data_IF_304493871549
#
_entry.id   IF_304493871549
#
_cell.length_a   1.000
_cell.length_b   1.000
_cell.length_c   1.000
_cell.angle_alpha   90.00
_cell.angle_beta   90.00
_cell.angle_gamma   90.00
#
_symmetry.space_group_name_H-M   'P 1'
#
loop_
_entity.id
_entity.type
_entity.pdbx_description
1 polymer ?
#
# COMPACT_ATOMS: atom_id res chain seq x y z
N UNK A 1 29.84 -68.05 -21.93
CA UNK A 1 28.30 -67.20 -22.25
C UNK A 1 27.94 -66.59 -21.38
N UNK A 2 27.13 -65.71 -21.68
CA UNK A 2 25.77 -64.73 -20.47
C UNK A 2 26.70 -63.97 -19.84
N UNK A 3 26.14 -62.45 -20.19
CA UNK A 3 26.25 -61.10 -19.63
C UNK A 3 25.41 -61.14 -18.58
N UNK A 4 24.82 -60.43 -17.44
CA UNK A 4 23.56 -60.51 -16.82
C UNK A 4 24.18 -59.24 -15.45
N UNK A 5 23.78 -57.93 -15.78
CA UNK A 5 24.18 -57.00 -15.62
C UNK A 5 22.67 -56.48 -15.04
N UNK A 6 21.81 -56.56 -13.54
CA UNK A 6 20.81 -56.00 -12.91
C UNK A 6 20.92 -54.34 -12.92
N UNK A 7 20.64 -53.61 -13.24
CA UNK A 7 20.78 -52.24 -12.52
C UNK A 7 19.53 -52.26 -11.62
N UNK A 8 19.21 -51.73 -10.53
CA UNK A 8 18.25 -51.50 -9.32
C UNK A 8 18.20 -49.94 -9.56
N UNK A 9 16.71 -49.36 -10.50
CA UNK A 9 17.15 -48.24 -10.36
C UNK A 9 16.57 -47.63 -9.51
N UNK A 10 17.63 -46.28 -9.35
CA UNK A 10 17.25 -45.18 -8.37
C UNK A 10 15.56 -44.65 -8.68
N UNK A 11 14.97 -45.10 -7.52
CA UNK A 11 13.60 -44.52 -7.78
C UNK A 11 13.61 -42.53 -7.52
N UNK A 12 14.12 -42.18 -8.75
CA UNK A 12 13.61 -40.79 -8.46
C UNK A 12 12.35 -40.11 -8.58
N UNK A 13 11.71 -39.79 -7.24
CA UNK A 13 10.26 -39.37 -6.95
C UNK A 13 10.07 -37.61 -7.70
N UNK A 14 9.58 -37.72 -8.73
CA UNK A 14 8.96 -36.71 -9.48
C UNK A 14 8.03 -36.11 -8.50
N UNK A 15 8.77 -35.19 -7.97
CA UNK A 15 7.96 -34.38 -7.03
C UNK A 15 7.60 -33.24 -8.20
N UNK A 16 6.25 -33.86 -9.15
CA UNK A 16 5.23 -32.73 -9.72
C UNK A 16 4.99 -32.00 -9.16
N UNK A 17 4.42 -30.70 -9.32
CA UNK A 17 3.46 -29.96 -8.92
C UNK A 17 2.00 -30.03 -8.59
N UNK A 18 1.91 -30.67 -7.12
CA UNK A 18 0.18 -30.87 -7.29
C UNK A 18 -0.69 -30.47 -7.99
N UNK A 19 -0.87 -29.03 -8.64
CA UNK A 19 -1.05 -28.20 -9.56
C UNK A 19 -1.41 -28.96 -11.18
N UNK A 20 -0.68 -29.61 -11.48
CA UNK A 20 -0.68 -30.19 -12.67
C UNK A 20 -1.26 -31.72 -12.87
N UNK A 21 -1.39 -32.33 -11.46
CA UNK A 21 -2.02 -33.34 -11.83
C UNK A 21 -3.36 -33.13 -11.58
N UNK A 22 -4.17 -32.22 -11.59
CA UNK A 22 -5.63 -31.51 -11.48
C UNK A 22 -5.70 -31.32 -13.06
N UNK A 23 -4.88 -30.90 -13.61
CA UNK A 23 -5.20 -30.51 -14.90
C UNK A 23 -5.29 -31.87 -15.90
N UNK A 24 -4.91 -32.41 -15.79
CA UNK A 24 -4.81 -34.05 -16.48
C UNK A 24 -6.10 -34.87 -16.06
N UNK A 25 -6.80 -34.81 -14.89
CA UNK A 25 -7.71 -35.27 -14.30
C UNK A 25 -8.66 -34.73 -15.15
N UNK A 26 -8.82 -33.66 -15.69
CA UNK A 26 -9.93 -33.33 -16.77
C UNK A 26 -9.81 -33.07 -18.09
N UNK A 27 -8.91 -34.02 -18.37
CA UNK A 27 -8.71 -34.22 -20.09
C UNK A 27 -9.31 -35.80 -19.85
N UNK A 28 -9.71 -36.49 -19.10
CA UNK A 28 -10.00 -37.75 -19.86
C UNK A 28 -11.09 -38.31 -19.22
N UNK A 29 -12.40 -36.97 -19.02
CA UNK A 29 -13.79 -37.11 -19.34
C UNK A 29 -14.24 -36.13 -20.09
N UNK A 30 -14.44 -36.18 -21.42
CA UNK A 30 -15.15 -35.50 -22.04
C UNK A 30 -15.47 -36.64 -23.81
N UNK A 31 -16.31 -37.08 -23.44
CA UNK A 31 -16.69 -37.74 -25.02
C UNK A 31 -18.17 -37.05 -24.79
N UNK A 32 -18.63 -36.70 -26.21
CA UNK A 32 -19.95 -36.22 -26.30
C UNK A 32 -21.19 -35.17 -25.21
N UNK A 33 -21.08 -34.24 -25.34
CA UNK A 33 -22.09 -33.45 -26.18
C UNK A 33 -22.04 -31.81 -26.60
N UNK A 34 -22.16 -31.80 -27.61
CA UNK A 34 -22.43 -30.31 -27.96
C UNK A 34 -23.55 -29.73 -27.64
N UNK A 35 -23.43 -28.35 -27.04
CA UNK A 35 -24.71 -27.54 -26.75
C UNK A 35 -24.16 -26.67 -26.81
N UNK A 36 -23.63 -25.46 -27.36
CA UNK A 36 -23.23 -24.41 -27.23
C UNK A 36 -23.55 -23.02 -26.54
N UNK A 37 -22.84 -22.91 -25.59
CA UNK A 37 -23.47 -21.89 -24.16
C UNK A 37 -22.14 -20.93 -24.81
N UNK A 38 -22.74 -20.04 -25.31
CA UNK A 38 -22.39 -18.48 -25.32
C UNK A 38 -22.69 -17.62 -23.77
N UNK A 39 -21.81 -18.08 -22.84
CA UNK A 39 -22.03 -17.92 -21.47
C UNK A 39 -21.00 -16.88 -20.88
N UNK A 40 -21.02 -15.86 -21.26
CA UNK A 40 -20.65 -15.09 -20.32
C UNK A 40 -18.78 -14.64 -20.21
N UNK A 41 -18.37 -13.25 -20.75
CA UNK A 41 -17.35 -12.98 -20.15
C UNK A 41 -17.25 -12.45 -18.84
N UNK A 42 -17.91 -13.61 -17.58
CA UNK A 42 -17.75 -13.39 -16.61
C UNK A 42 -16.02 -13.10 -15.69
N UNK A 43 -15.11 -11.66 -16.34
CA UNK A 43 -14.99 -11.06 -15.88
C UNK A 43 -15.48 -10.79 -14.89
N UNK A 44 -15.54 -11.35 -13.81
CA UNK A 44 -16.06 -11.38 -12.09
C UNK A 44 -15.35 -10.30 -11.68
N UNK A 45 -15.63 -8.50 -12.19
CA UNK A 45 -15.07 -7.52 -11.48
C UNK A 45 -15.62 -8.20 -9.60
N UNK A 46 -14.78 -8.39 -9.29
CA UNK A 46 -15.25 -8.81 -7.72
C UNK A 46 -16.29 -7.87 -7.31
N UNK A 47 -17.33 -8.11 -6.71
CA UNK A 47 -18.20 -7.23 -5.59
C UNK A 47 -17.42 -6.45 -5.07
N UNK A 48 -17.58 -5.23 -5.33
CA UNK A 48 -16.70 -4.30 -5.06
C UNK A 48 -17.10 -3.90 -3.52
N UNK A 49 -16.31 -4.59 -2.60
CA UNK A 49 -16.65 -4.34 -1.40
C UNK A 49 -16.39 -2.62 -0.63
N UNK A 50 -17.29 -2.09 -0.34
CA UNK A 50 -16.67 -0.46 -0.07
C UNK A 50 -15.69 -0.24 0.81
N UNK A 51 -15.14 -0.98 1.81
CA UNK A 51 -14.16 -1.11 2.59
C UNK A 51 -12.90 -1.33 1.92
N UNK A 52 -12.86 -2.11 0.72
CA UNK A 52 -11.71 -2.15 0.02
C UNK A 52 -11.59 -1.12 -1.08
N UNK A 53 -12.71 -0.60 -1.30
CA UNK A 53 -12.75 0.80 -2.50
C UNK A 53 -11.71 2.13 -1.61
N UNK A 54 -12.58 2.35 -0.36
CA UNK A 54 -12.23 2.97 0.87
C UNK A 54 -10.20 2.85 1.29
N UNK A 55 -10.07 1.41 1.26
CA UNK A 55 -9.06 1.34 1.41
C UNK A 55 -7.83 1.73 0.60
N UNK A 56 -8.17 1.21 -0.39
CA UNK A 56 -7.10 1.55 -1.85
C UNK A 56 -7.34 3.55 -2.18
N UNK A 57 -8.40 4.10 -1.54
CA UNK A 57 -8.27 5.29 -1.84
C UNK A 57 -7.26 5.35 -0.75
N UNK A 58 -7.58 5.35 0.61
CA UNK A 58 -6.17 5.47 1.71
C UNK A 58 -5.14 5.55 1.04
N UNK A 59 -4.73 4.10 0.18
CA UNK A 59 -3.34 3.68 0.54
C UNK A 59 -2.70 4.90 -0.64
N UNK A 60 -3.66 5.09 -1.96
CA UNK A 60 -3.23 5.94 -2.74
C UNK A 60 -3.21 7.50 -2.24
N UNK A 61 -4.02 7.73 -0.92
CA UNK A 61 -3.33 9.02 -0.77
C UNK A 61 -1.87 8.99 0.69
N UNK A 62 -1.38 7.75 1.12
CA UNK A 62 -0.17 7.34 2.00
C UNK A 62 0.69 7.73 0.97
N UNK A 63 0.65 7.27 -0.42
CA UNK A 63 1.82 7.18 -1.45
C UNK A 63 1.34 9.02 -2.19
N UNK A 64 0.74 9.82 -1.98
CA UNK A 64 0.58 10.76 -1.67
C UNK A 64 1.22 11.52 -1.40
N UNK A 65 0.60 11.55 0.01
CA UNK A 65 1.46 11.86 1.41
C UNK A 65 3.31 11.64 1.50
N UNK A 66 3.52 10.69 1.25
CA UNK A 66 5.14 10.45 1.00
C UNK A 66 5.84 11.17 0.25
N UNK A 67 5.25 11.50 -1.32
CA UNK A 67 5.86 12.37 -2.03
C UNK A 67 5.92 13.60 -2.30
N UNK A 68 4.56 13.91 -1.15
CA UNK A 68 4.52 15.62 -0.66
C UNK A 68 5.51 15.91 0.32
N UNK A 69 5.51 14.92 1.43
CA UNK A 69 6.84 14.43 2.24
C UNK A 69 8.13 14.92 1.64
N UNK A 70 8.80 14.16 0.96
CA UNK A 70 10.06 14.62 -0.04
C UNK A 70 10.13 15.82 -0.88
N UNK A 71 9.39 16.72 -1.37
CA UNK A 71 9.22 17.72 -2.21
C UNK A 71 9.16 18.89 -1.13
N UNK A 72 8.51 18.00 0.26
CA UNK A 72 8.82 19.40 0.89
C UNK A 72 9.90 19.20 1.59
N UNK A 73 10.95 18.17 2.24
CA UNK A 73 11.98 17.77 2.45
C UNK A 73 12.92 18.80 1.28
N UNK A 74 12.90 18.79 0.07
CA UNK A 74 13.26 19.36 -1.17
C UNK A 74 13.45 21.25 -0.94
N UNK A 75 12.19 21.53 -0.45
CA UNK A 75 11.80 23.12 -0.80
C UNK A 75 12.33 23.45 0.10
N UNK A 76 12.62 22.60 1.32
CA UNK A 76 13.24 23.39 2.86
C UNK A 76 14.00 23.08 2.39
N UNK A 77 15.34 22.10 2.11
CA UNK A 77 16.38 22.64 1.80
C UNK A 77 17.07 23.43 0.53
N UNK A 78 16.33 24.21 -0.10
CA UNK A 78 16.35 25.15 -1.36
C UNK A 78 16.43 26.59 -0.34
N UNK A 79 15.32 26.20 0.43
CA UNK A 79 15.46 27.98 1.22
C UNK A 79 15.88 28.34 2.67
N UNK A 80 16.98 26.66 2.93
CA UNK A 80 17.66 26.85 4.16
C UNK A 80 19.29 26.88 3.27
N UNK A 81 19.43 26.73 2.02
CA UNK A 81 20.55 26.82 0.72
C UNK A 81 20.52 28.81 0.45
N UNK A 82 19.62 29.48 0.38
CA UNK A 82 18.97 30.60 -0.22
C UNK A 82 19.52 31.42 0.93
N UNK A 83 20.21 31.94 1.21
CA UNK A 83 20.28 33.70 2.51
C UNK A 83 19.79 34.56 2.50
N UNK A 84 19.06 34.81 1.73
CA UNK A 84 17.99 35.32 1.35
C UNK A 84 16.63 34.72 0.28
N UNK A 85 15.47 33.86 1.27
CA UNK A 85 14.52 33.24 0.09
C UNK A 85 13.44 34.56 -0.36
N UNK A 86 13.65 34.07 -1.49
CA UNK A 86 12.39 34.93 -2.85
C UNK A 86 10.90 34.78 -1.90
N UNK A 87 10.26 35.03 -2.30
CA UNK A 87 9.11 35.51 -1.85
C UNK A 87 8.43 34.13 -2.32
N UNK A 88 8.79 34.00 -3.79
CA UNK A 88 7.87 32.35 -4.44
C UNK A 88 8.56 31.28 -4.10
N UNK A 89 9.75 30.89 -3.43
CA UNK A 89 9.99 30.02 -2.72
C UNK A 89 9.26 30.16 -0.88
N UNK A 90 8.76 31.05 -0.66
CA UNK A 90 8.58 30.83 0.68
C UNK A 90 7.00 30.42 0.62
N UNK A 91 6.11 31.05 -0.82
CA UNK A 91 5.03 30.36 -1.41
C UNK A 91 4.97 29.26 -1.90
N UNK A 92 5.78 29.06 -1.92
CA UNK A 92 5.86 27.12 -2.23
C UNK A 92 5.96 26.35 -1.40
N UNK A 93 6.56 26.33 -0.55
CA UNK A 93 7.00 26.06 0.60
C UNK A 93 5.57 26.27 1.54
N UNK A 94 4.82 27.19 1.81
CA UNK A 94 3.70 27.11 2.39
C UNK A 94 2.03 26.49 1.52
N UNK A 95 2.55 26.33 -0.06
CA UNK A 95 1.57 25.32 -0.62
C UNK A 95 1.91 24.23 -0.24
N UNK A 96 2.90 23.49 -0.40
CA UNK A 96 3.46 22.17 0.10
C UNK A 96 2.77 21.88 1.57
N UNK A 97 2.97 23.06 2.42
CA UNK A 97 2.77 22.64 3.76
C UNK A 97 0.89 22.58 3.94
N UNK A 98 0.53 22.87 3.22
CA UNK A 98 -1.13 23.22 3.16
C UNK A 98 -1.85 21.81 2.53
N UNK A 99 -1.37 21.72 1.32
CA UNK A 99 -1.58 20.14 0.52
C UNK A 99 -1.12 19.23 1.37
N UNK A 100 0.23 18.77 2.37
CA UNK A 100 0.31 18.16 3.35
C UNK A 100 -0.50 17.55 4.13
N UNK A 101 -1.27 19.00 4.82
CA UNK A 101 -2.31 19.09 5.69
C UNK A 101 -3.58 18.15 5.36
N UNK A 102 -3.91 19.20 4.53
CA UNK A 102 -4.72 18.44 3.36
C UNK A 102 -5.22 16.78 3.37
N UNK A 103 -3.97 16.47 2.66
CA UNK A 103 -3.99 14.88 2.51
C UNK A 103 -3.81 14.15 3.94
N UNK A 104 -2.95 14.33 4.95
CA UNK A 104 -3.18 14.24 6.13
C UNK A 104 -4.46 14.15 6.65
N UNK A 105 -5.79 15.24 6.14
CA UNK A 105 -6.67 15.47 6.81
C UNK A 105 -7.74 14.21 6.44
N UNK A 106 -7.49 14.17 4.77
CA UNK A 106 -8.05 12.88 3.79
C UNK A 106 -8.20 11.66 4.34
N UNK A 107 -6.70 11.50 4.55
CA UNK A 107 -6.45 10.05 4.89
C UNK A 107 -6.95 9.58 6.69
N UNK A 108 -6.63 10.35 7.30
CA UNK A 108 -7.94 10.03 8.69
C UNK A 108 -9.22 10.08 8.41
N UNK A 109 -9.73 11.08 7.70
CA UNK A 109 -11.29 10.59 7.59
C UNK A 109 -11.51 9.20 6.86
N UNK A 110 -11.00 8.85 5.60
CA UNK A 110 -10.57 7.54 5.36
C UNK A 110 -10.28 6.40 6.25
N UNK A 111 -9.30 6.46 7.27
CA UNK A 111 -9.04 5.68 7.96
C UNK A 111 -10.12 5.36 8.88
N UNK A 112 -11.06 6.53 9.52
CA UNK A 112 -12.48 6.52 10.50
C UNK A 112 -13.32 5.87 9.54
N UNK A 113 -13.58 5.64 8.51
CA UNK A 113 -14.41 5.32 7.33
C UNK A 113 -14.83 3.68 7.30
N UNK A 114 -13.10 3.13 8.10
CA UNK A 114 -12.45 2.09 8.01
C UNK A 114 -12.52 0.88 9.57
N UNK A 115 -12.91 2.17 9.98
CA UNK A 115 -13.15 1.45 11.73
C UNK A 115 -13.80 0.77 11.87
N UNK A 116 -13.77 -0.27 12.47
CA UNK A 116 -14.63 -1.66 12.79
C UNK A 116 -15.61 -0.82 14.20
N UNK A 117 -16.98 -1.16 13.62
CA UNK A 117 -17.65 -0.30 15.08
C UNK A 117 -17.88 -1.46 16.24
N UNK A 118 -17.83 -0.54 17.29
CA UNK A 118 -17.92 -0.75 18.37
C UNK A 118 -19.07 -1.94 19.09
N UNK A 119 -20.39 -2.30 18.27
CA UNK A 119 -21.44 -2.62 18.97
C UNK A 119 -22.00 -3.71 18.05
N UNK A 120 -21.20 -3.87 17.03
CA UNK A 120 -21.81 -4.79 16.12
C UNK A 120 -21.21 -6.54 16.58
N UNK A 121 -21.81 -7.25 17.72
CA UNK A 121 -21.38 -8.25 18.09
C UNK A 121 -21.84 -9.36 17.52
N UNK A 122 -23.10 -9.36 16.48
CA UNK A 122 -23.54 -10.49 15.73
C UNK A 122 -22.63 -10.07 14.58
N UNK A 123 -21.83 -9.04 13.63
CA UNK A 123 -21.88 -9.30 12.70
C UNK A 123 -19.96 -8.96 12.77
N UNK A 124 -19.61 -9.62 13.98
CA UNK A 124 -18.12 -9.00 14.40
C UNK A 124 -17.10 -10.04 13.39
N UNK A 125 -17.50 -11.41 13.48
CA UNK A 125 -17.06 -12.41 12.88
C UNK A 125 -17.08 -12.61 11.32
N UNK A 126 -17.67 -11.75 10.85
CA UNK A 126 -18.38 -11.64 9.42
C UNK A 126 -16.40 -11.23 8.37
N UNK A 127 -16.67 -11.69 6.91
CA UNK A 127 -15.64 -11.80 6.43
C UNK A 127 -15.31 -10.24 6.27
N UNK A 128 -15.87 -9.49 6.14
CA UNK A 128 -16.10 -7.58 5.26
C UNK A 128 -15.84 -7.53 6.97
N UNK A 129 -16.50 -7.77 8.42
CA UNK A 129 -15.33 -7.17 9.55
C UNK A 129 -14.34 -7.14 10.00
N UNK A 130 -13.93 -8.47 9.41
CA UNK A 130 -12.62 -9.21 9.45
C UNK A 130 -11.31 -8.26 8.15
N UNK A 131 -11.81 -7.86 7.36
CA UNK A 131 -10.87 -7.52 5.81
C UNK A 131 -10.93 -6.00 6.49
N UNK A 132 -11.97 -5.26 6.87
CA UNK A 132 -12.44 -3.78 7.93
C UNK A 132 -11.03 -3.47 9.10
N UNK A 133 -10.86 -4.55 9.77
CA UNK A 133 -10.19 -4.38 10.79
C UNK A 133 -8.53 -4.96 10.45
N UNK A 134 -8.47 -5.26 9.26
CA UNK A 134 -7.27 -5.68 9.07
C UNK A 134 -6.65 -4.92 7.77
N UNK A 135 -7.48 -4.04 7.11
CA UNK A 135 -7.08 -3.09 6.15
C UNK A 135 -6.80 -1.74 7.60
N UNK A 136 -7.64 -1.46 8.15
CA UNK A 136 -7.68 -0.58 9.21
C UNK A 136 -6.31 -0.65 9.88
N UNK A 137 -6.07 -1.69 9.99
CA UNK A 137 -4.90 -1.43 11.33
C UNK A 137 -3.50 -1.79 10.47
N UNK A 138 -3.33 -2.41 9.56
CA UNK A 138 -2.04 -1.94 9.13
C UNK A 138 -2.21 -0.28 7.93
N UNK A 139 -3.26 -0.18 7.60
CA UNK A 139 -3.15 1.61 7.29
C UNK A 139 -3.49 2.48 7.97
N UNK A 140 -3.17 2.35 9.41
CA UNK A 140 -2.96 3.08 10.13
C UNK A 140 -1.35 3.13 10.89
N UNK A 141 -1.57 1.76 10.83
CA UNK A 141 0.16 1.75 11.38
C UNK A 141 0.97 2.69 10.09
N UNK A 142 0.76 2.38 8.78
CA UNK A 142 1.33 3.35 8.18
C UNK A 142 1.41 4.22 7.85
N UNK A 143 0.45 5.21 7.94
CA UNK A 143 -0.15 6.57 8.27
C UNK A 143 0.38 6.97 9.54
N UNK A 144 0.92 6.69 10.62
CA UNK A 144 1.35 7.44 12.18
C UNK A 144 3.01 6.88 11.34
N UNK A 145 3.35 6.15 10.62
CA UNK A 145 5.03 5.79 10.32
C UNK A 145 5.11 7.34 9.46
N UNK A 146 4.37 7.55 7.91
CA UNK A 146 4.68 8.74 7.29
C UNK A 146 4.71 9.80 7.90
N UNK A 147 3.66 10.46 9.22
CA UNK A 147 2.96 11.29 10.08
C UNK A 147 4.70 11.64 10.83
N UNK A 148 5.42 10.69 11.56
CA UNK A 148 6.10 10.81 12.30
C UNK A 148 7.52 11.35 11.43
N UNK A 149 7.75 10.49 10.40
CA UNK A 149 8.70 11.21 9.53
C UNK A 149 8.28 12.83 9.30
N UNK A 150 7.52 13.12 8.86
CA UNK A 150 7.09 14.10 8.35
C UNK A 150 6.93 14.92 9.44
N UNK A 151 6.80 14.80 10.53
CA UNK A 151 6.65 15.91 12.38
C UNK A 151 8.59 15.88 12.27
N UNK A 152 9.20 15.08 12.44
CA UNK A 152 10.85 15.26 12.42
C UNK A 152 11.54 15.70 11.19
N UNK A 153 11.11 15.70 9.99
CA UNK A 153 11.46 16.63 8.84
C UNK A 153 11.18 18.21 9.04
N UNK A 154 9.79 18.08 9.64
CA UNK A 154 9.71 20.21 10.08
C UNK A 154 10.20 20.04 11.34
N UNK A 155 10.67 19.18 12.61
CA UNK A 155 11.44 19.82 13.56
C UNK A 155 12.78 19.85 13.45
N UNK A 156 13.22 18.87 12.34
CA UNK A 156 14.65 19.60 11.72
C UNK A 156 14.75 21.14 10.99
N UNK A 157 13.72 21.42 10.01
CA UNK A 157 13.96 22.16 9.24
C UNK A 157 13.59 23.54 10.37
N UNK A 158 12.87 23.60 11.55
CA UNK A 158 12.58 24.59 12.31
C UNK A 158 13.96 24.60 12.86
N UNK A 159 14.61 23.43 13.47
CA UNK A 159 15.89 23.87 14.40
C UNK A 159 16.73 24.62 13.19
N UNK A 160 17.13 24.50 12.47
CA UNK A 160 18.18 23.95 11.27
C UNK A 160 17.58 25.82 10.93
N UNK A 161 16.93 26.64 10.98
CA UNK A 161 16.69 27.64 10.27
C UNK A 161 16.37 28.46 11.62
N UNK A 162 16.39 28.26 12.91
CA UNK A 162 17.05 29.11 14.28
C UNK A 162 18.08 29.15 14.13
N UNK A 163 19.23 28.01 14.01
CA UNK A 163 20.59 28.30 14.23
C UNK A 163 21.11 29.54 12.83
N UNK A 164 20.28 28.94 11.66
CA UNK A 164 20.84 30.20 10.98
C UNK A 164 20.56 31.68 11.04
N UNK A 165 19.07 32.13 11.73
CA UNK A 165 19.15 33.72 12.22
C UNK A 165 20.09 33.49 13.58
N UNK A 166 20.31 32.53 14.08
CA UNK A 166 21.30 33.23 15.54
C UNK A 166 22.73 33.46 14.66
N UNK A 167 22.84 32.54 13.85
CA UNK A 167 24.59 33.15 12.87
C UNK A 167 23.99 34.32 12.54
N UNK A 168 23.09 34.56 11.73
CA UNK A 168 23.34 36.24 11.29
C UNK A 168 23.45 37.18 12.55
N UNK A 169 22.38 37.04 13.26
CA UNK A 169 22.45 37.93 14.80
C UNK A 169 24.14 38.15 15.32
N UNK A 170 24.56 37.10 15.41
CA UNK A 170 26.26 37.29 16.17
C UNK A 170 27.06 37.66 14.99
N UNK A 171 26.96 38.07 13.82
CA UNK A 171 27.91 38.53 13.02
C UNK A 171 27.73 40.07 12.83
#
# INVERSE_FOLDING_TARGET
VGTGRQKVGAGTRNRGFRTQNLRRSQQDSDEDSEEGSEGGEGRLSPPSDPALAQARQVRAGLRALELKLEALEQQQELVLGCPLPTQELQQDLQRLRDETQELTREIRAGLRGLEPAKEDEENRNSIGARVRRTQHGVLSQQFWGVTGRLQAAQARYRQRSLERVRRQLHI
#
